data_IF_453417469326
#
_entry.id   IF_453417469326
#
_cell.length_a   1.000
_cell.length_b   1.000
_cell.length_c   1.000
_cell.angle_alpha   90.00
_cell.angle_beta   90.00
_cell.angle_gamma   90.00
#
_symmetry.space_group_name_H-M   'P 1'
#
loop_
_entity.id
_entity.type
_entity.pdbx_description
1 polymer ?
#
# COMPACT_ATOMS: atom_id res chain seq x y z
N UNK A 1 11.47 -10.93 -29.39
CA UNK A 1 12.98 -10.97 -28.02
C UNK A 1 12.35 -11.74 -27.26
N UNK A 2 13.61 -12.82 -26.67
CA UNK A 2 12.73 -13.60 -25.32
C UNK A 2 11.70 -13.04 -24.25
N UNK A 3 11.81 -11.47 -24.08
CA UNK A 3 11.44 -11.00 -23.26
C UNK A 3 9.70 -10.39 -23.48
N UNK A 4 9.47 -10.56 -24.63
CA UNK A 4 8.16 -9.78 -25.20
C UNK A 4 6.96 -10.90 -25.40
N UNK A 5 7.48 -12.50 -25.47
CA UNK A 5 6.77 -13.79 -24.82
C UNK A 5 6.32 -13.87 -23.32
N UNK A 6 7.60 -13.78 -22.91
CA UNK A 6 7.37 -13.79 -21.34
C UNK A 6 6.48 -12.77 -21.03
N UNK A 7 6.44 -11.29 -21.05
CA UNK A 7 5.59 -10.55 -20.50
C UNK A 7 4.08 -10.54 -20.88
N UNK A 8 3.94 -11.30 -22.44
CA UNK A 8 2.79 -11.64 -22.60
C UNK A 8 1.53 -12.79 -21.96
N UNK A 9 2.82 -13.97 -21.77
CA UNK A 9 2.57 -14.96 -21.56
C UNK A 9 2.09 -14.86 -19.86
N UNK A 10 3.29 -14.33 -18.96
CA UNK A 10 2.85 -13.53 -17.36
C UNK A 10 1.77 -12.86 -17.18
N UNK A 11 1.27 -12.13 -17.99
CA UNK A 11 0.33 -11.10 -17.89
C UNK A 11 -1.34 -12.24 -18.48
N UNK A 12 -1.15 -12.89 -19.48
CA UNK A 12 -2.43 -13.12 -19.90
C UNK A 12 -2.53 -14.17 -19.10
N UNK A 13 -1.70 -15.04 -17.91
CA UNK A 13 -2.20 -16.31 -16.81
C UNK A 13 -2.89 -15.70 -15.72
N UNK A 14 -3.28 -14.45 -15.33
CA UNK A 14 -3.78 -13.19 -14.94
C UNK A 14 -5.21 -13.15 -14.86
N UNK A 15 -5.12 -13.16 -16.22
CA UNK A 15 -6.98 -13.03 -16.55
C UNK A 15 -7.77 -14.35 -16.41
N UNK A 16 -8.95 -14.20 -16.37
CA UNK A 16 -9.90 -15.05 -17.20
C UNK A 16 -10.27 -14.56 -17.97
N UNK A 17 -10.99 -12.89 -18.18
CA UNK A 17 -11.28 -12.49 -19.11
C UNK A 17 -10.20 -11.46 -19.59
N UNK A 18 -9.04 -11.71 -20.60
CA UNK A 18 -7.89 -10.53 -20.72
C UNK A 18 -8.67 -9.32 -20.99
N UNK A 19 -7.87 -8.07 -20.56
CA UNK A 19 -8.59 -6.63 -21.00
C UNK A 19 -7.90 -6.28 -22.60
N UNK A 20 -9.11 -5.75 -22.94
CA UNK A 20 -8.38 -4.78 -24.33
C UNK A 20 -8.69 -3.35 -24.13
N UNK A 21 -7.71 -2.70 -24.16
CA UNK A 21 -6.91 -1.20 -23.99
C UNK A 21 -7.39 -0.30 -25.37
N UNK A 22 -7.63 -1.32 -26.35
CA UNK A 22 -8.07 -0.94 -27.65
C UNK A 22 -9.73 -0.45 -27.74
N UNK A 23 -10.69 -1.28 -26.91
CA UNK A 23 -11.57 -1.20 -27.42
C UNK A 23 -12.57 -1.00 -26.18
N UNK A 24 -11.60 -0.37 -25.24
CA UNK A 24 -12.13 0.19 -23.69
C UNK A 24 -12.88 -1.46 -22.95
N UNK A 25 -12.05 -2.31 -22.70
CA UNK A 25 -12.69 -3.60 -22.19
C UNK A 25 -11.56 -3.77 -20.77
N UNK A 26 -12.03 -3.54 -19.63
CA UNK A 26 -11.22 -3.66 -18.60
C UNK A 26 -10.72 -5.49 -18.17
N UNK A 27 -11.61 -6.15 -18.91
CA UNK A 27 -11.42 -7.94 -18.88
C UNK A 27 -11.76 -8.20 -17.28
N UNK A 28 -10.83 -9.33 -16.64
CA UNK A 28 -11.57 -9.89 -15.46
C UNK A 28 -10.30 -10.62 -14.99
N UNK A 29 -9.51 -10.61 -13.91
CA UNK A 29 -8.48 -11.38 -13.43
C UNK A 29 -9.35 -12.79 -12.84
N UNK A 30 -8.44 -13.43 -12.61
CA UNK A 30 -8.46 -14.72 -12.11
C UNK A 30 -8.84 -15.03 -10.89
N UNK A 31 -9.57 -16.09 -10.18
CA UNK A 31 -9.63 -16.24 -8.98
C UNK A 31 -8.49 -16.71 -7.98
N UNK A 32 -7.31 -17.46 -8.75
CA UNK A 32 -5.88 -17.69 -8.19
C UNK A 32 -5.30 -16.44 -7.99
N UNK A 33 -5.62 -15.43 -8.56
CA UNK A 33 -4.84 -13.87 -8.89
C UNK A 33 -5.46 -13.35 -7.41
N UNK A 34 -7.01 -13.41 -7.15
CA UNK A 34 -7.53 -12.46 -6.26
C UNK A 34 -7.32 -13.61 -5.19
N UNK A 35 -7.21 -14.97 -5.33
CA UNK A 35 -6.38 -15.15 -3.76
C UNK A 35 -4.65 -14.82 -3.10
N UNK A 36 -4.20 -15.01 -4.38
CA UNK A 36 -2.83 -14.30 -4.25
C UNK A 36 -2.63 -13.22 -3.77
N UNK A 37 -3.11 -12.24 -4.21
CA UNK A 37 -3.63 -10.82 -3.59
C UNK A 37 -3.79 -10.73 -2.18
N UNK A 38 -4.57 -11.47 -2.09
CA UNK A 38 -5.53 -11.37 -0.53
C UNK A 38 -4.72 -12.05 0.40
N UNK A 39 -3.94 -13.10 0.33
CA UNK A 39 -2.99 -13.76 0.82
C UNK A 39 -2.03 -13.12 1.54
N UNK A 40 -0.60 -12.37 0.13
CA UNK A 40 0.08 -11.49 0.33
C UNK A 40 -0.46 -10.56 1.00
N UNK A 41 -1.24 -9.46 1.05
CA UNK A 41 -1.66 -8.58 1.61
C UNK A 41 -2.01 -8.70 3.09
N UNK A 42 -2.54 -9.88 3.44
CA UNK A 42 -2.76 -10.65 5.05
C UNK A 42 -1.33 -10.70 5.28
N UNK A 43 0.00 -11.15 4.74
CA UNK A 43 0.88 -11.53 5.45
C UNK A 43 1.61 -10.24 5.40
N UNK A 44 1.55 -8.93 4.66
CA UNK A 44 1.89 -7.92 5.05
C UNK A 44 1.13 -7.45 6.57
N UNK A 45 -0.05 -7.68 6.39
CA UNK A 45 -0.80 -6.89 7.73
C UNK A 45 -0.56 -7.75 9.08
N UNK A 46 -0.22 -9.11 9.07
CA UNK A 46 0.05 -9.89 10.01
C UNK A 46 1.43 -9.56 10.80
N UNK A 47 2.35 -9.61 9.77
CA UNK A 47 3.58 -8.30 10.04
C UNK A 47 4.15 -7.65 10.43
N UNK A 48 2.41 -6.82 10.73
CA UNK A 48 2.52 -5.54 11.62
C UNK A 48 1.65 -5.26 12.81
N UNK A 49 0.78 -7.07 13.28
CA UNK A 49 0.31 -6.71 13.90
C UNK A 49 -1.44 -6.28 13.59
N UNK A 50 -1.60 -6.26 12.40
CA UNK A 50 -2.79 -5.25 11.63
C UNK A 50 -3.81 -6.46 11.39
N UNK A 51 -5.40 -6.89 12.15
CA UNK A 51 -6.10 -7.23 11.58
C UNK A 51 -5.95 -8.02 9.64
N UNK A 52 -6.36 -8.67 10.07
CA UNK A 52 -6.43 -9.52 8.20
C UNK A 52 -8.26 -8.63 7.09
N UNK A 53 -7.93 -8.42 5.91
CA UNK A 53 -8.97 -8.00 5.51
C UNK A 53 -9.85 -9.29 5.08
N UNK A 54 -10.86 -8.68 4.12
CA UNK A 54 -11.80 -9.84 3.40
C UNK A 54 -11.59 -9.24 2.30
N UNK A 55 -11.88 -10.15 0.80
CA UNK A 55 -12.33 -9.28 -0.21
C UNK A 55 -13.45 -9.22 -0.93
N UNK A 56 -14.01 -7.91 -1.48
CA UNK A 56 -14.96 -7.55 -1.55
C UNK A 56 -15.22 -7.79 -3.13
N UNK A 57 -16.09 -8.53 -4.05
CA UNK A 57 -16.21 -9.18 -5.08
C UNK A 57 -17.28 -7.83 -5.93
N UNK A 58 -17.86 -7.38 -5.10
CA UNK A 58 -18.69 -6.12 -5.82
C UNK A 58 -17.96 -4.91 -6.03
N UNK A 59 -17.31 -4.52 -5.65
CA UNK A 59 -16.33 -3.48 -6.02
C UNK A 59 -15.29 -4.29 -7.19
N UNK A 60 -14.96 -4.95 -7.30
CA UNK A 60 -13.89 -5.39 -8.41
C UNK A 60 -14.18 -4.87 -9.84
N UNK A 61 -15.23 -4.32 -10.35
CA UNK A 61 -15.68 -3.85 -11.25
C UNK A 61 -15.25 -2.23 -11.65
N UNK A 62 -15.34 -1.57 -10.35
CA UNK A 62 -14.48 -0.39 -9.99
C UNK A 62 -13.27 -0.44 -10.37
N UNK A 63 -12.35 -0.89 -9.54
CA UNK A 63 -10.82 -1.41 -9.74
C UNK A 63 -10.20 -2.08 -11.17
N UNK A 64 -11.58 -2.39 -11.66
CA UNK A 64 -10.79 -2.84 -13.03
C UNK A 64 -11.16 -1.83 -14.06
N UNK A 65 -12.16 -0.73 -14.06
CA UNK A 65 -11.95 -0.02 -14.98
C UNK A 65 -11.25 1.15 -14.94
N UNK A 66 -10.84 1.64 -13.41
CA UNK A 66 -10.21 2.26 -12.20
C UNK A 66 -8.09 1.71 -13.60
N UNK A 67 -8.15 1.06 -13.42
CA UNK A 67 -6.99 0.28 -13.59
C UNK A 67 -6.75 0.36 -14.94
N UNK A 68 -7.98 0.05 -15.88
CA UNK A 68 -8.04 0.56 -17.27
C UNK A 68 -7.77 1.70 -17.65
N UNK A 69 -8.61 2.77 -17.46
CA UNK A 69 -8.43 4.07 -17.42
C UNK A 69 -6.90 4.33 -17.51
N UNK A 70 -6.19 3.86 -16.42
CA UNK A 70 -4.84 4.64 -15.89
C UNK A 70 -4.05 3.78 -16.93
N UNK A 71 -4.23 2.52 -17.53
CA UNK A 71 -3.40 1.68 -18.64
C UNK A 71 -3.66 2.58 -19.87
N UNK A 72 -4.60 2.80 -20.12
CA UNK A 72 -5.10 3.38 -21.43
C UNK A 72 -4.77 4.76 -21.84
N UNK A 73 -4.70 5.38 -20.57
CA UNK A 73 -3.96 7.21 -21.23
C UNK A 73 -2.65 7.47 -20.26
N UNK A 74 -1.45 6.43 -19.81
CA UNK A 74 -0.17 6.00 -19.57
C UNK A 74 -0.07 7.39 -18.25
N UNK A 75 -1.17 7.37 -17.32
CA UNK A 75 -0.98 8.26 -16.42
C UNK A 75 -1.98 7.77 -15.01
N UNK A 76 -1.60 7.93 -13.76
CA UNK A 76 -2.45 7.87 -12.65
C UNK A 76 -2.91 9.16 -11.96
N UNK A 77 -4.29 9.23 -11.68
CA UNK A 77 -5.05 10.28 -10.95
C UNK A 77 -6.47 9.54 -10.02
N UNK A 78 -6.18 10.27 -9.23
CA UNK A 78 -7.35 9.56 -8.27
C UNK A 78 -8.92 10.41 -8.71
N UNK A 79 -8.57 11.59 -9.54
CA UNK A 79 -9.31 12.15 -9.67
C UNK A 79 -9.55 12.34 -11.67
N UNK A 80 -9.67 11.24 -12.08
CA UNK A 80 -9.48 11.39 -13.29
C UNK A 80 -10.67 12.15 -14.58
N UNK A 81 -9.97 12.94 -15.54
CA UNK A 81 -10.55 13.95 -16.02
C UNK A 81 -11.68 12.96 -16.95
N UNK A 82 -12.67 13.95 -17.16
CA UNK A 82 -13.97 13.02 -17.93
C UNK A 82 -13.69 12.84 -19.14
N UNK A 83 -12.80 13.63 -19.83
CA UNK A 83 -12.09 13.33 -21.17
C UNK A 83 -11.01 12.39 -21.58
N UNK A 84 -10.42 11.31 -20.27
CA UNK A 84 -9.85 10.23 -20.55
C UNK A 84 -10.52 9.44 -21.58
N UNK A 85 -9.41 8.33 -21.80
CA UNK A 85 -10.01 7.25 -22.65
C UNK A 85 -10.23 6.35 -22.24
N UNK A 86 -11.55 5.79 -22.12
CA UNK A 86 -12.26 4.74 -21.38
C UNK A 86 -12.55 5.39 -20.15
N UNK A 87 -12.94 6.37 -19.66
CA UNK A 87 -13.69 6.79 -18.83
C UNK A 87 -14.90 5.92 -18.60
N UNK A 88 -15.06 5.90 -17.42
CA UNK A 88 -16.76 5.72 -16.78
C UNK A 88 -16.74 6.30 -15.11
N UNK A 89 -17.80 5.92 -14.86
CA UNK A 89 -17.88 6.48 -13.31
C UNK A 89 -17.68 5.55 -12.39
N UNK A 90 -18.15 4.16 -12.94
CA UNK A 90 -17.62 3.38 -11.62
C UNK A 90 -15.79 3.40 -11.88
N UNK A 91 -15.20 3.58 -12.73
CA UNK A 91 -13.94 3.44 -12.92
C UNK A 91 -13.14 4.37 -11.71
N UNK A 92 -14.07 6.19 -12.38
CA UNK A 92 -13.50 7.29 -11.38
C UNK A 92 -13.91 7.06 -10.04
N UNK A 93 -15.02 6.31 -9.26
CA UNK A 93 -15.51 6.01 -8.24
C UNK A 93 -14.24 4.90 -7.37
N UNK A 94 -13.51 4.08 -8.48
CA UNK A 94 -12.41 2.98 -8.12
C UNK A 94 -11.05 3.29 -7.94
N UNK A 95 -10.91 4.78 -8.51
CA UNK A 95 -9.70 5.86 -8.80
C UNK A 95 -9.83 6.48 -7.52
N UNK A 96 -10.73 7.45 -7.13
CA UNK A 96 -11.24 7.73 -5.69
C UNK A 96 -11.04 7.12 -4.61
N UNK A 97 -11.04 6.21 -4.47
CA UNK A 97 -11.09 4.79 -2.87
C UNK A 97 -9.92 4.12 -3.15
N UNK A 98 -8.90 4.20 -3.91
CA UNK A 98 -8.10 3.18 -4.18
C UNK A 98 -5.99 4.12 -3.52
N UNK A 99 -5.60 2.54 -3.32
CA UNK A 99 -3.92 2.86 -4.07
C UNK A 99 -4.21 2.56 -5.39
N UNK A 100 -2.81 3.57 -5.77
CA UNK A 100 -3.09 3.17 -7.95
C UNK A 100 -1.49 3.19 -7.93
N UNK A 101 -1.03 2.15 -8.86
CA UNK A 101 0.23 2.40 -9.73
C UNK A 101 0.16 1.72 -11.07
N UNK A 102 1.61 1.99 -11.29
CA UNK A 102 1.67 1.77 -12.58
C UNK A 102 1.01 2.99 -13.83
N UNK A 103 0.17 2.81 -14.47
CA UNK A 103 0.36 4.36 -15.59
C UNK A 103 0.97 4.60 -16.40
N UNK A 104 1.91 3.96 -16.92
CA UNK A 104 3.11 4.15 -17.33
C UNK A 104 3.10 3.50 -18.59
N UNK A 105 3.54 3.90 -19.87
CA UNK A 105 3.74 3.76 -21.53
C UNK A 105 5.18 3.40 -21.85
N UNK A 106 5.60 2.19 -22.17
CA UNK A 106 6.64 2.10 -23.03
C UNK A 106 6.82 0.70 -23.62
N UNK A 107 7.81 0.75 -24.65
CA UNK A 107 8.32 -0.20 -24.88
C UNK A 107 9.07 -1.28 -24.24
N UNK A 108 9.98 -0.87 -23.38
CA UNK A 108 10.41 -1.39 -22.47
C UNK A 108 9.95 -1.73 -21.09
N UNK A 109 8.45 -1.66 -21.07
CA UNK A 109 8.21 -1.73 -19.62
C UNK A 109 8.05 -3.37 -19.33
N UNK A 110 8.91 -3.47 -17.76
CA UNK A 110 8.71 -4.83 -17.54
C UNK A 110 7.37 -5.30 -17.11
N UNK A 111 7.35 -6.36 -17.21
CA UNK A 111 6.10 -7.39 -16.16
C UNK A 111 6.47 -6.66 -14.67
N UNK A 112 5.34 -6.96 -13.73
CA UNK A 112 5.41 -6.21 -12.21
C UNK A 112 4.31 -7.40 -11.82
N UNK A 113 4.41 -8.38 -11.06
CA UNK A 113 3.62 -9.23 -10.24
C UNK A 113 2.70 -8.42 -9.22
N UNK A 114 0.96 -8.68 -9.41
CA UNK A 114 0.26 -8.20 -8.08
C UNK A 114 1.41 -7.88 -7.06
N UNK A 115 1.98 -8.99 -6.26
CA UNK A 115 2.75 -9.04 -5.19
C UNK A 115 3.60 -7.94 -5.37
N UNK A 116 4.23 -7.41 -6.35
CA UNK A 116 5.50 -6.51 -6.26
C UNK A 116 4.53 -4.72 -6.37
N UNK A 117 3.31 -4.92 -6.59
CA UNK A 117 2.84 -3.56 -6.58
C UNK A 117 2.43 -3.45 -5.01
N UNK A 118 1.53 -4.65 -4.55
CA UNK A 118 1.45 -4.43 -3.00
C UNK A 118 2.48 -3.92 -1.98
N UNK A 119 4.19 -5.09 -2.94
CA UNK A 119 5.14 -4.10 -1.82
C UNK A 119 5.78 -2.93 -1.72
N UNK A 120 5.15 -2.91 -3.38
CA UNK A 120 5.50 -1.08 -3.88
C UNK A 120 4.69 -0.37 -2.74
N UNK A 121 3.96 -0.45 -2.59
CA UNK A 121 2.67 0.59 -2.09
C UNK A 121 3.01 0.26 -0.33
N UNK A 122 3.73 -0.63 -0.22
CA UNK A 122 4.01 -0.95 1.11
C UNK A 122 5.20 -0.52 1.84
N UNK A 123 5.96 0.00 0.85
CA UNK A 123 7.54 0.44 1.03
C UNK A 123 7.11 1.95 0.65
N UNK A 124 6.55 2.09 0.05
CA UNK A 124 6.21 3.72 -1.19
C UNK A 124 7.34 4.58 -1.33
N UNK A 125 8.31 3.88 -2.18
CA UNK A 125 9.67 4.17 -1.90
C UNK A 125 9.57 5.19 -3.10
N UNK A 126 8.61 5.15 -4.42
CA UNK A 126 8.38 5.46 -5.64
C UNK A 126 7.07 6.71 -5.25
N UNK A 127 6.41 6.61 -4.20
CA UNK A 127 5.37 7.73 -3.83
C UNK A 127 5.63 8.89 -4.43
N UNK A 128 4.83 9.37 -5.77
CA UNK A 128 4.90 10.87 -6.19
C UNK A 128 4.65 11.92 -5.53
N UNK A 129 3.59 11.57 -4.55
CA UNK A 129 3.52 12.60 -3.54
C UNK A 129 3.95 12.11 -2.56
N UNK A 130 5.23 11.50 -2.53
CA UNK A 130 6.22 11.71 -1.32
C UNK A 130 5.34 11.55 0.47
N UNK A 131 5.55 11.10 1.22
CA UNK A 131 5.71 10.65 2.44
C UNK A 131 4.71 8.71 2.23
N UNK A 132 3.99 8.35 3.13
CA UNK A 132 3.80 6.84 3.16
C UNK A 132 2.37 6.19 2.73
N UNK A 133 1.44 7.51 2.22
CA UNK A 133 -0.21 7.58 2.16
C UNK A 133 -0.56 6.22 1.44
N UNK A 134 -0.17 4.73 0.81
CA UNK A 134 -0.57 4.41 0.24
C UNK A 134 0.08 2.86 1.17
N UNK A 135 1.06 3.05 2.16
CA UNK A 135 1.19 2.04 3.15
C UNK A 135 0.88 2.53 4.43
N UNK A 136 0.00 3.62 4.58
CA UNK A 136 -0.99 3.57 5.44
C UNK A 136 -2.59 3.10 5.26
N UNK A 137 -2.86 3.06 4.33
CA UNK A 137 -3.80 1.92 3.98
C UNK A 137 -4.08 1.02 3.61
N UNK A 138 -2.92 0.33 3.29
CA UNK A 138 -2.46 -1.12 3.33
C UNK A 138 -2.62 -1.70 4.67
N UNK A 139 -2.06 -0.84 6.09
CA UNK A 139 -1.85 -1.29 7.04
C UNK A 139 -2.91 -0.82 8.35
N UNK A 140 -4.06 0.31 7.57
CA UNK A 140 -4.93 0.37 8.51
C UNK A 140 -5.81 -0.54 9.64
N UNK A 141 -5.97 -0.65 10.58
CA UNK A 141 -6.80 -2.01 11.49
C UNK A 141 -8.25 -1.44 11.27
N UNK A 142 -8.27 -0.29 10.34
CA UNK A 142 -10.03 0.28 10.06
C UNK A 142 -10.27 -0.07 8.68
N UNK A 143 -9.37 -0.35 8.01
CA UNK A 143 -9.84 -1.42 6.51
C UNK A 143 -9.73 -2.76 7.13
N UNK A 144 -11.35 -2.67 6.60
CA UNK A 144 -11.76 -4.78 6.67
C UNK A 144 -12.29 -5.29 5.27
N UNK A 145 -12.19 -4.85 4.44
CA UNK A 145 -12.14 -5.39 3.20
C UNK A 145 -11.54 -4.46 1.95
N UNK A 146 -10.89 -5.29 1.18
CA UNK A 146 -10.28 -4.67 -0.10
C UNK A 146 -10.88 -5.07 -1.38
N UNK A 147 -10.21 -4.69 -2.58
CA UNK A 147 -11.14 -4.84 -4.06
C UNK A 147 -9.53 -4.72 -4.76
N UNK A 148 -9.72 -4.94 -5.58
CA UNK A 148 -8.02 -5.32 -6.62
C UNK A 148 -8.15 -5.91 -7.77
N UNK A 149 -7.98 -4.19 -8.63
CA UNK A 149 -8.05 -4.45 -10.38
C UNK A 149 -7.01 -4.72 -11.19
N UNK A 150 -6.35 -4.57 -12.03
CA UNK A 150 -5.28 -4.25 -12.71
C UNK A 150 -5.64 -4.82 -14.31
N UNK A 151 -5.06 -4.17 -14.99
CA UNK A 151 -4.43 -4.14 -16.61
C UNK A 151 -3.19 -3.59 -17.35
N UNK A 152 -3.44 -4.32 -18.12
CA UNK A 152 -1.92 -4.48 -19.00
C UNK A 152 -2.22 -4.97 -20.16
N UNK A 153 -1.00 -4.82 -20.80
CA UNK A 153 -1.36 -5.08 -22.72
C UNK A 153 -0.62 -4.25 -22.93
N UNK A 154 -1.04 -3.72 -24.58
CA UNK A 154 0.03 -3.29 -25.62
C UNK A 154 -1.20 -2.00 -25.92
N UNK A 155 -0.77 -0.34 -25.94
CA UNK A 155 -1.49 0.30 -26.41
C UNK A 155 -1.34 0.51 -28.48
N UNK A 156 -2.55 1.02 -29.20
CA UNK A 156 -2.06 0.51 -30.31
C UNK A 156 -0.82 1.31 -31.08
N UNK A 157 0.08 2.01 -30.49
CA UNK A 157 1.32 1.96 -30.82
C UNK A 157 2.58 1.01 -30.75
N UNK A 158 2.14 0.09 -30.06
CA UNK A 158 2.80 -1.35 -29.67
C UNK A 158 3.46 -1.18 -28.43
N UNK A 159 3.32 0.15 -27.54
CA UNK A 159 4.02 0.31 -26.08
C UNK A 159 3.55 -0.63 -25.56
N UNK A 160 4.22 -1.10 -24.42
CA UNK A 160 3.35 -1.76 -23.00
C UNK A 160 2.65 -0.90 -22.07
N UNK A 161 1.91 -1.18 -21.65
CA UNK A 161 1.25 -0.09 -20.40
C UNK A 161 0.36 -1.50 -19.16
N UNK A 162 0.73 -0.98 -18.10
CA UNK A 162 0.17 -1.73 -16.89
C UNK A 162 -0.32 -0.74 -15.94
N UNK A 163 -1.31 -1.11 -15.54
CA UNK A 163 -2.06 0.23 -13.72
C UNK A 163 -2.10 -1.40 -13.20
N UNK A 164 -2.08 -1.17 -11.98
CA UNK A 164 -3.03 -1.59 -10.27
C UNK A 164 -3.61 -0.18 -9.42
N UNK A 165 -4.82 -1.52 -9.18
CA UNK A 165 -5.95 -0.24 -8.62
C UNK A 165 -6.14 -1.66 -7.15
N UNK A 166 -6.02 -1.01 -5.97
CA UNK A 166 -6.50 -1.60 -4.58
C UNK A 166 -7.38 -0.58 -3.74
N UNK A 167 -8.74 -0.92 -3.80
CA UNK A 167 -9.76 -0.25 -3.43
C UNK A 167 -9.57 -0.53 -1.68
N UNK A 168 -9.45 0.77 -0.85
CA UNK A 168 -9.24 0.17 0.15
C UNK A 168 -10.03 1.11 1.68
N UNK A 169 -11.00 1.75 0.45
CA UNK A 169 -12.44 2.66 0.86
C UNK A 169 -13.60 2.83 0.49
N UNK A 170 -14.68 3.35 0.96
CA UNK A 170 -15.83 3.79 0.78
C UNK A 170 -15.96 2.51 -0.14
N UNK A 171 -17.00 1.48 0.79
CA UNK A 171 -17.40 0.16 0.06
C UNK A 171 -18.78 0.28 0.59
N UNK A 172 -19.66 -0.52 0.15
CA UNK A 172 -21.17 -0.10 0.10
C UNK A 172 -21.54 -0.38 1.39
N UNK A 173 -20.68 -1.93 1.63
CA UNK A 173 -20.43 -1.60 3.47
C UNK A 173 -19.33 -2.14 4.38
N UNK A 174 -18.95 -1.77 5.23
CA UNK A 174 -17.76 -2.21 6.04
C UNK A 174 -17.70 -2.66 7.14
N UNK A 175 -17.53 -4.14 7.17
CA UNK A 175 -17.85 -4.90 8.21
C UNK A 175 -16.83 -4.36 8.97
N UNK A 176 -17.10 -4.12 11.11
CA UNK A 176 -15.80 -4.43 11.62
C UNK A 176 -14.82 -5.15 11.56
N UNK A 177 -13.52 -4.69 12.30
CA UNK A 177 -12.08 -5.57 12.16
C UNK A 177 -12.38 -6.71 12.36
N UNK A 178 -12.31 -7.90 11.92
CA UNK A 178 -11.68 -9.37 12.65
C UNK A 178 -10.91 -9.64 13.48
N UNK A 179 -10.56 -8.65 14.12
CA UNK A 179 -9.55 -8.83 14.83
C UNK A 179 -9.13 -7.85 15.84
N UNK A 180 -8.29 -7.83 17.07
CA UNK A 180 -8.13 -6.66 17.78
C UNK A 180 -7.70 -5.86 16.92
N UNK A 181 -7.77 -4.57 17.49
CA UNK A 181 -7.23 -3.29 17.04
C UNK A 181 -5.45 -3.36 17.74
N UNK A 182 -4.40 -3.29 17.43
CA UNK A 182 -3.44 -2.41 18.04
C UNK A 182 -3.33 -1.75 18.80
N UNK A 183 -2.92 -1.48 19.62
CA UNK A 183 -2.42 0.11 20.25
C UNK A 183 -1.33 0.85 19.42
N UNK A 184 -0.78 0.63 18.43
CA UNK A 184 0.01 1.56 17.06
C UNK A 184 0.18 0.75 16.07
N UNK A 185 0.76 1.21 15.01
CA UNK A 185 1.78 0.24 14.03
C UNK A 185 2.26 0.92 13.55
N UNK A 186 3.34 -0.02 13.50
CA UNK A 186 4.84 0.61 13.23
C UNK A 186 5.43 -0.27 11.71
N UNK A 187 6.40 0.35 10.75
CA UNK A 187 6.72 -0.32 10.02
C UNK A 187 8.61 0.02 9.88
N UNK A 188 9.21 -0.90 9.83
CA UNK A 188 9.56 -2.38 10.17
C UNK A 188 8.53 -2.47 11.59
N UNK A 189 7.79 -3.75 11.66
CA UNK A 189 8.06 -4.36 12.92
C UNK A 189 7.96 -5.78 13.71
N UNK A 190 8.44 -6.06 14.66
CA UNK A 190 9.16 -7.76 15.60
C UNK A 190 9.82 -8.29 14.13
N UNK A 191 9.99 -9.55 14.29
CA UNK A 191 10.74 -10.19 13.34
C UNK A 191 9.95 -10.46 11.80
N UNK A 192 10.71 -9.18 11.39
CA UNK A 192 9.83 -8.78 9.99
C UNK A 192 10.51 -8.89 8.57
N UNK A 193 9.91 -9.90 7.66
CA UNK A 193 10.51 -10.15 6.42
C UNK A 193 11.41 -9.49 5.61
N UNK A 194 12.48 -9.57 5.44
CA UNK A 194 12.93 -8.51 4.42
C UNK A 194 12.57 -8.56 3.04
N UNK A 195 11.92 -9.39 2.46
CA UNK A 195 11.05 -9.37 1.69
C UNK A 195 9.74 -8.46 1.50
N UNK A 196 9.60 -7.63 2.67
CA UNK A 196 8.64 -6.42 2.81
C UNK A 196 9.26 -5.25 2.85
N UNK A 197 10.77 -4.93 2.62
CA UNK A 197 11.66 -4.31 3.33
C UNK A 197 12.43 -3.56 1.86
N UNK A 198 12.26 -2.19 1.47
CA UNK A 198 13.31 -1.61 0.71
C UNK A 198 13.91 -0.21 1.51
N UNK A 199 15.23 -0.71 1.06
CA UNK A 199 16.61 0.17 1.35
C UNK A 199 15.92 1.58 0.91
N UNK A 200 16.08 2.79 1.72
CA UNK A 200 15.88 3.97 1.51
C UNK A 200 14.46 3.64 1.70
N UNK A 201 13.29 3.15 2.01
CA UNK A 201 11.70 3.62 2.23
C UNK A 201 11.93 4.35 3.96
N UNK A 202 10.99 4.88 4.37
CA UNK A 202 10.61 6.46 5.72
C UNK A 202 10.12 5.04 6.84
N UNK A 203 10.73 4.51 8.02
CA UNK A 203 10.65 3.90 8.46
C UNK A 203 9.09 4.89 9.11
N UNK A 204 7.79 4.18 9.65
CA UNK A 204 6.41 4.82 9.85
C UNK A 204 6.27 4.57 11.52
N UNK A 205 5.46 5.34 12.17
CA UNK A 205 4.84 5.21 13.57
C UNK A 205 3.80 5.93 13.26
N UNK A 206 2.45 5.26 13.85
CA UNK A 206 1.05 5.60 14.21
C UNK A 206 0.32 4.79 15.55
N UNK A 207 0.16 6.09 16.23
CA UNK A 207 -0.72 5.67 17.85
C UNK A 207 -2.26 5.49 17.32
N UNK A 208 -2.64 4.35 17.84
CA UNK A 208 -4.14 4.47 18.13
C UNK A 208 -4.70 4.11 19.21
N UNK A 209 -4.93 5.38 19.76
CA UNK A 209 -5.83 5.51 20.62
C UNK A 209 -7.12 5.52 20.94
N UNK A 210 -7.88 5.50 20.07
CA UNK A 210 -9.23 5.29 19.84
C UNK A 210 -9.02 4.00 18.64
N UNK A 211 -9.89 2.90 19.33
CA UNK A 211 -9.87 1.62 18.53
C UNK A 211 -10.97 1.20 17.61
N UNK A 212 -11.99 2.12 17.85
CA UNK A 212 -13.67 2.06 17.52
C UNK A 212 -13.28 3.04 16.39
N UNK A 213 -13.28 4.35 16.41
CA UNK A 213 -13.53 5.44 15.62
C UNK A 213 -11.82 6.27 15.80
N UNK A 214 -11.50 5.93 14.05
CA UNK A 214 -10.17 6.13 13.64
C UNK A 214 -9.76 7.41 13.74
N UNK A 215 -11.04 8.30 13.66
CA UNK A 215 -11.16 9.72 13.30
C UNK A 215 -11.06 10.69 14.58
N UNK A 216 -11.03 9.90 16.19
CA UNK A 216 -10.39 10.45 17.40
C UNK A 216 -8.94 10.12 17.15
N UNK A 217 -8.10 9.71 16.50
CA UNK A 217 -6.75 9.87 16.40
C UNK A 217 -6.21 10.75 15.85
N UNK A 218 -6.95 12.08 14.87
CA UNK A 218 -6.30 13.01 14.63
C UNK A 218 -6.04 13.73 15.51
N UNK A 219 -7.09 13.48 16.83
CA UNK A 219 -6.61 14.20 18.14
C UNK A 219 -5.09 14.01 18.57
N UNK A 220 -3.81 13.23 18.63
CA UNK A 220 -2.92 13.01 18.93
C UNK A 220 -1.80 13.74 18.40
N UNK A 221 -1.35 14.67 19.40
CA UNK A 221 -0.34 16.02 18.95
C UNK A 221 0.75 15.30 18.67
N UNK A 222 1.03 15.60 17.69
CA UNK A 222 2.96 14.87 16.79
C UNK A 222 3.56 16.25 17.25
N UNK A 223 3.21 17.39 17.57
CA UNK A 223 4.61 18.47 17.19
C UNK A 223 5.67 18.36 17.84
N UNK A 224 5.37 17.85 19.23
CA UNK A 224 6.78 17.46 19.75
C UNK A 224 7.43 16.69 19.96
N UNK A 225 6.97 15.40 18.93
CA UNK A 225 7.28 14.03 18.89
C UNK A 225 8.74 14.26 18.67
N UNK A 226 9.56 13.43 19.09
CA UNK A 226 10.92 12.90 19.07
C UNK A 226 10.69 11.08 19.15
N UNK A 227 11.89 10.46 18.37
CA UNK A 227 11.86 9.54 17.88
C UNK A 227 13.34 9.17 17.91
N UNK A 228 13.97 7.90 18.12
CA UNK A 228 15.20 7.31 18.50
C UNK A 228 15.05 6.38 18.19
N UNK A 229 16.65 5.88 17.31
CA UNK A 229 16.31 4.41 17.01
C UNK A 229 18.15 4.08 17.30
N UNK A 230 18.10 2.96 17.79
CA UNK A 230 19.37 2.32 18.73
C UNK A 230 19.66 1.00 18.44
N UNK A 231 20.48 0.52 18.69
CA UNK A 231 21.09 -1.02 18.98
C UNK A 231 22.12 -1.32 19.71
N UNK A 232 22.53 -2.72 19.65
CA UNK A 232 23.47 -2.89 20.98
C UNK A 232 24.54 -1.83 20.84
N UNK A 233 25.03 -1.59 19.89
CA UNK A 233 26.18 -0.36 18.95
C UNK A 233 25.55 0.79 19.66
N UNK A 234 24.67 1.56 19.90
CA UNK A 234 24.40 2.85 19.97
C UNK A 234 23.27 3.41 19.50
N UNK A 235 23.10 4.72 19.40
CA UNK A 235 22.30 5.34 18.43
C UNK A 235 22.65 5.36 17.48
N UNK A 236 21.50 5.15 16.34
CA UNK A 236 21.48 5.50 15.18
C UNK A 236 20.88 6.13 14.31
N UNK A 237 21.99 7.20 13.37
CA UNK A 237 21.54 8.56 13.43
C UNK A 237 20.21 8.37 12.67
N UNK A 238 18.76 8.98 13.15
CA UNK A 238 17.18 9.34 12.69
C UNK A 238 16.98 10.80 12.90
N UNK A 239 15.95 10.85 11.90
CA UNK A 239 15.47 12.27 11.47
C UNK A 239 13.93 12.23 11.40
N UNK A 240 12.84 13.06 12.34
CA UNK A 240 11.55 12.80 11.71
C UNK A 240 11.28 13.85 10.38
N UNK A 241 10.72 13.15 9.23
CA UNK A 241 10.65 13.17 7.55
C UNK A 241 9.19 13.80 7.75
N UNK A 242 8.19 13.39 8.64
CA UNK A 242 6.91 14.23 8.35
C UNK A 242 6.11 13.92 9.48
N UNK A 243 5.10 14.90 10.15
CA UNK A 243 4.31 14.31 11.04
C UNK A 243 2.61 15.05 10.58
N UNK A 244 1.68 14.00 10.44
CA UNK A 244 0.86 13.91 9.44
C UNK A 244 -0.39 13.64 10.25
N UNK A 245 -1.17 14.35 10.50
CA UNK A 245 -2.79 14.31 11.10
C UNK A 245 -3.95 14.46 10.02
N UNK A 246 -3.77 13.99 8.63
CA UNK A 246 -4.66 14.57 7.62
C UNK A 246 -5.53 13.21 6.82
N UNK A 247 -5.67 12.29 8.20
CA UNK A 247 -6.77 11.13 7.90
C UNK A 247 -6.88 10.37 7.16
N UNK A 248 -5.62 10.03 6.29
CA UNK A 248 -5.12 8.74 5.87
C UNK A 248 -5.15 7.62 5.96
N UNK A 249 -5.56 6.76 5.50
CA UNK A 249 -5.57 5.56 6.10
C UNK A 249 -6.06 5.47 7.96
N UNK A 250 -4.58 5.25 8.44
CA UNK A 250 -5.14 5.01 10.02
C UNK A 250 -5.28 6.74 10.80
N UNK A 251 -5.28 7.55 10.42
CA UNK A 251 -5.58 8.79 10.74
C UNK A 251 -4.37 9.98 10.86
N UNK A 252 -3.12 8.93 11.65
CA UNK A 252 -2.50 9.81 12.36
C UNK A 252 -1.22 9.27 11.72
N UNK A 253 0.06 9.27 11.07
CA UNK A 253 1.52 9.59 11.13
C UNK A 253 2.59 9.96 11.11
N UNK A 254 3.65 9.56 12.21
CA UNK A 254 5.51 10.17 12.11
C UNK A 254 5.92 9.17 10.96
N UNK A 255 6.57 9.84 10.34
CA UNK A 255 7.79 9.03 9.02
C UNK A 255 8.90 9.54 9.48
N UNK A 256 9.67 8.54 9.60
CA UNK A 256 11.02 8.80 9.63
C UNK A 256 12.02 8.10 8.82
N UNK A 257 13.22 8.58 8.57
CA UNK A 257 14.55 8.27 8.13
C UNK A 257 15.16 7.42 9.69
N UNK A 258 15.78 6.39 9.32
CA UNK A 258 17.21 6.04 9.65
C UNK A 258 18.49 5.52 9.42
N UNK A 259 19.42 5.95 9.47
CA UNK A 259 20.53 5.28 8.60
C UNK A 259 20.36 3.94 7.76
N UNK A 260 21.46 3.54 7.20
CA UNK A 260 21.30 2.18 6.38
C UNK A 260 20.81 0.80 7.14
N UNK A 261 20.15 0.09 7.42
CA UNK A 261 19.26 -1.06 8.23
C UNK A 261 20.01 -2.23 7.16
N UNK A 262 20.51 -2.86 8.59
CA UNK A 262 21.45 -3.94 8.01
C UNK A 262 20.61 -5.01 8.58
N UNK A 263 20.00 -6.08 8.17
CA UNK A 263 19.58 -7.54 7.94
C UNK A 263 20.32 -8.01 8.85
N UNK A 264 19.48 -8.50 10.33
CA UNK A 264 19.84 -9.87 11.29
C UNK A 264 20.05 -9.03 12.83
N UNK A 265 20.21 -7.53 12.65
CA UNK A 265 20.43 -6.46 13.58
C UNK A 265 19.29 -6.05 14.26
N UNK A 266 19.41 -6.44 15.25
CA UNK A 266 18.26 -5.88 16.40
C UNK A 266 18.27 -4.79 16.66
N UNK A 267 16.88 -3.97 16.31
CA UNK A 267 16.97 -2.06 16.33
C UNK A 267 15.77 -2.04 17.00
N UNK A 268 16.12 -1.07 18.29
CA UNK A 268 15.21 -0.50 19.36
C UNK A 268 14.50 0.69 18.80
N UNK A 269 13.16 1.08 19.19
CA UNK A 269 12.43 1.96 18.81
C UNK A 269 11.57 2.98 19.00
N UNK A 270 12.24 4.48 20.44
CA UNK A 270 11.62 4.80 21.22
C UNK A 270 10.94 6.44 20.54
N UNK A 271 9.62 6.39 21.08
CA UNK A 271 8.63 7.28 20.63
C UNK A 271 8.32 7.78 21.62
N UNK A 272 8.60 9.34 21.88
CA UNK A 272 8.36 10.15 22.84
C UNK A 272 8.00 11.91 22.58
N UNK A 273 7.39 12.44 23.52
CA UNK A 273 6.78 13.81 23.36
C UNK A 273 5.29 13.73 22.69
N UNK A 274 4.38 12.80 22.39
CA UNK A 274 3.18 13.25 22.00
C UNK A 274 2.21 13.26 22.64
N UNK A 275 1.04 13.69 22.71
CA UNK A 275 -0.13 13.50 23.66
C UNK A 275 -1.43 13.37 23.00
N UNK A 276 -2.61 13.22 24.00
CA UNK A 276 -4.07 12.91 23.56
C UNK A 276 -4.67 13.42 24.79
N UNK A 277 -5.75 14.33 24.34
CA UNK A 277 -6.31 15.11 25.46
C UNK A 277 -5.47 16.22 26.51
N UNK A 278 -4.27 16.28 26.07
CA UNK A 278 -2.94 16.70 27.02
C UNK A 278 -2.21 15.94 28.14
N UNK A 279 -2.99 14.54 27.75
CA UNK A 279 -2.35 13.46 28.64
C UNK A 279 -0.63 12.73 28.08
N UNK A 280 0.07 12.65 28.00
CA UNK A 280 1.29 12.54 27.30
C UNK A 280 1.38 10.88 26.47
N UNK A 281 1.92 10.37 25.88
CA UNK A 281 1.96 9.42 24.75
C UNK A 281 3.59 9.16 24.67
N UNK A 282 3.86 7.53 25.34
CA UNK A 282 5.43 7.33 25.49
C UNK A 282 5.28 5.74 24.38
N UNK A 283 5.60 5.38 23.07
CA UNK A 283 5.99 3.81 22.88
C UNK A 283 6.99 3.64 22.18
N UNK A 284 7.33 2.31 22.65
CA UNK A 284 8.41 1.79 22.49
C UNK A 284 8.28 0.56 21.66
N UNK A 285 9.59 0.02 20.49
CA UNK A 285 8.84 -1.47 19.55
C UNK A 285 10.60 -1.83 18.98
N UNK A 286 10.36 -2.90 19.00
CA UNK A 286 11.61 -3.55 18.69
C UNK A 286 11.12 -4.06 17.14
N UNK A 287 12.30 -4.15 16.45
CA UNK A 287 12.19 -5.07 15.07
C UNK A 287 13.54 -5.45 14.72
N UNK A 288 13.56 -6.61 13.67
CA UNK A 288 14.93 -7.34 13.22
C UNK A 288 14.68 -7.60 11.86
N UNK A 289 15.00 -7.30 10.34
CA UNK A 289 15.21 -7.62 9.44
C UNK A 289 15.69 -8.69 8.93
N UNK A 290 14.62 -10.27 9.27
CA UNK A 290 14.65 -11.35 8.90
C UNK A 290 15.14 -11.67 7.51
N UNK A 291 16.26 -12.16 7.49
CA UNK A 291 16.36 -13.18 5.70
C UNK A 291 16.00 -14.46 5.72
N UNK A 292 15.82 -14.78 7.16
CA UNK A 292 15.34 -16.64 6.88
C UNK A 292 14.02 -16.70 6.76
N UNK A 293 13.15 -15.64 6.52
CA UNK A 293 11.71 -15.70 5.53
C UNK A 293 11.76 -16.09 4.15
N UNK A 294 11.88 -16.79 3.98
CA UNK A 294 12.35 -17.30 2.06
C UNK A 294 11.31 -16.64 1.36
N UNK A 295 11.18 -17.33 -0.11
CA UNK A 295 10.05 -16.61 -0.56
C UNK A 295 8.54 -17.13 -0.27
#
# INVERSE_FOLDING_TARGET
MPGDQAFGQEEAALFALPPDISRCVAGRITDSERASVLTTLNEIRAAHGVPPVTYDRSSEDETMAAALMMAANGQLSHQPPTNWRCYSVPGAVGAGSSNLAGGMVSPYLAFSTSREYLVGWLTDVRNMMRGTGHRRWLLSPFVTQVAFGRVGGQTADGNRTSAAVLKTFKFASEPPPSGPVPDFVAYPFGDYPQRFYQQGALLSFSPIVDKVNRWNNLKVDLARARVIVSTAGGVVPSRIESRSNLGVGYATALEFSAGSLVAGTPYHVEITGLSYNGEPLNYAYDFTLDNSAGP
#
